data_IF_991881464070
#
_entry.id   IF_991881464070
#
_cell.length_a   1.000
_cell.length_b   1.000
_cell.length_c   1.000
_cell.angle_alpha   90.00
_cell.angle_beta   90.00
_cell.angle_gamma   90.00
#
_symmetry.space_group_name_H-M   'P 1'
#
loop_
_entity.id
_entity.type
_entity.pdbx_description
1 polymer ?
#
# COMPACT_ATOMS: atom_id res chain seq x y z
N UNK A 1 7.44 4.15 -15.87
CA UNK A 1 8.48 4.19 -14.06
C UNK A 1 7.97 2.54 -13.74
N UNK A 2 9.20 2.08 -13.47
CA UNK A 2 9.28 0.54 -13.01
C UNK A 2 8.73 1.14 -11.53
N UNK A 3 7.66 -0.14 -11.07
CA UNK A 3 7.10 -0.21 -9.65
C UNK A 3 7.23 -1.49 -8.98
N UNK A 4 7.76 -1.83 -8.11
CA UNK A 4 7.90 -2.70 -7.06
C UNK A 4 7.00 -2.70 -5.94
N UNK A 5 5.64 -3.67 -5.68
CA UNK A 5 4.73 -3.49 -4.91
C UNK A 5 4.82 -4.78 -3.79
N UNK A 6 5.19 -4.17 -2.31
CA UNK A 6 5.43 -5.08 -1.54
C UNK A 6 4.63 -4.91 -0.75
N UNK A 7 3.80 -6.25 -0.49
CA UNK A 7 2.44 -6.64 0.18
C UNK A 7 1.39 -6.25 -0.40
N UNK A 8 0.84 -7.64 -1.49
CA UNK A 8 0.23 -7.45 -1.69
C UNK A 8 -1.38 -8.49 -1.36
N UNK A 9 -1.60 -7.56 -0.70
CA UNK A 9 -3.04 -7.56 0.20
C UNK A 9 -3.89 -6.35 -0.65
N UNK A 10 -5.06 -6.78 -0.31
CA UNK A 10 -6.18 -5.83 -0.88
C UNK A 10 -5.69 -4.39 -1.05
N UNK A 11 -5.08 -3.65 -0.35
CA UNK A 11 -4.77 -2.37 -0.79
C UNK A 11 -3.78 -2.24 -1.66
N UNK A 12 -2.06 -2.94 -1.29
CA UNK A 12 -1.34 -2.72 -2.50
C UNK A 12 -1.63 -3.04 -3.61
N UNK A 13 -2.55 -4.26 -4.12
CA UNK A 13 -2.92 -4.93 -5.04
C UNK A 13 -3.77 -4.35 -5.62
N UNK A 14 -4.58 -3.55 -5.08
CA UNK A 14 -5.66 -2.35 -5.47
C UNK A 14 -4.87 -1.41 -5.97
N UNK A 15 -4.07 -0.74 -5.66
CA UNK A 15 -3.14 0.33 -5.99
C UNK A 15 -2.27 -0.07 -7.22
N UNK A 16 -1.67 -0.96 -7.22
CA UNK A 16 -0.60 -1.51 -7.94
C UNK A 16 -1.60 -1.79 -9.22
N UNK A 17 -2.75 -2.30 -9.11
CA UNK A 17 -3.41 -2.65 -10.42
C UNK A 17 -4.26 -1.73 -10.99
N UNK A 18 -4.26 -0.22 -10.44
CA UNK A 18 -4.88 0.82 -11.00
C UNK A 18 -3.70 1.53 -11.49
N UNK A 19 -2.73 1.49 -11.08
CA UNK A 19 -0.80 1.77 -11.88
C UNK A 19 -0.89 1.52 -13.04
N UNK A 20 -0.81 -0.29 -12.97
CA UNK A 20 -0.74 -0.93 -13.87
C UNK A 20 -1.94 -0.59 -15.41
N UNK A 21 -2.88 -0.47 -14.96
CA UNK A 21 -4.00 0.33 -16.21
C UNK A 21 -3.73 1.44 -16.61
N UNK A 22 -2.95 2.15 -15.86
CA UNK A 22 -2.40 3.53 -16.94
C UNK A 22 -0.95 3.26 -17.32
N UNK A 23 -0.67 2.16 -17.78
CA UNK A 23 0.30 2.01 -18.51
C UNK A 23 1.92 1.19 -17.39
N UNK A 24 1.88 1.38 -15.96
CA UNK A 24 3.02 1.65 -15.85
C UNK A 24 3.46 0.11 -15.46
N UNK A 25 5.15 0.16 -15.35
CA UNK A 25 5.75 -1.38 -15.24
C UNK A 25 5.68 -1.78 -14.17
N UNK A 26 4.26 -2.11 -13.48
CA UNK A 26 4.64 -2.98 -12.21
C UNK A 26 4.44 -4.44 -11.96
N UNK A 27 5.05 -4.43 -11.03
CA UNK A 27 6.07 -5.53 -10.58
C UNK A 27 5.30 -6.10 -9.38
N UNK A 28 4.78 -7.42 -9.20
CA UNK A 28 3.87 -7.43 -7.66
C UNK A 28 5.21 -8.80 -7.04
N UNK A 29 5.18 -8.02 -5.42
CA UNK A 29 6.04 -9.31 -4.86
C UNK A 29 4.68 -9.88 -3.61
N UNK A 30 4.64 -11.28 -4.06
CA UNK A 30 3.97 -12.35 -3.99
C UNK A 30 4.30 -13.09 -3.01
N UNK A 31 3.58 -13.38 -1.86
CA UNK A 31 3.94 -15.34 -1.28
C UNK A 31 2.90 -16.43 -1.85
N UNK A 32 1.82 -16.31 -1.28
CA UNK A 32 0.71 -17.38 -0.99
C UNK A 32 0.07 -16.84 -2.41
N UNK A 33 -0.21 -16.04 -3.14
CA UNK A 33 -0.83 -15.73 -4.39
C UNK A 33 -0.02 -15.73 -5.52
N UNK A 34 1.23 -15.71 -5.41
CA UNK A 34 2.12 -16.11 -6.42
C UNK A 34 1.33 -16.68 -7.37
N UNK A 35 1.39 -18.47 -7.64
CA UNK A 35 1.08 -18.90 -8.70
C UNK A 35 -0.07 -18.63 -9.35
N UNK A 36 -1.80 -18.06 -8.32
CA UNK A 36 -3.13 -17.67 -8.66
C UNK A 36 -2.78 -16.20 -9.88
N UNK A 37 -1.84 -15.07 -9.40
CA UNK A 37 -1.60 -14.18 -9.95
C UNK A 37 -1.27 -13.93 -11.58
N UNK A 38 0.12 -14.78 -10.95
CA UNK A 38 0.57 -15.00 -12.49
C UNK A 38 -0.20 -15.87 -13.62
N UNK A 39 -0.73 -16.88 -13.15
CA UNK A 39 -1.85 -17.19 -14.14
C UNK A 39 -3.00 -16.38 -14.81
N UNK A 40 -3.96 -16.13 -13.68
CA UNK A 40 -4.78 -15.40 -13.98
C UNK A 40 -4.85 -13.75 -13.88
N UNK A 41 -4.14 -13.36 -13.44
CA UNK A 41 -3.85 -11.92 -12.85
C UNK A 41 -4.35 -11.51 -11.17
N UNK A 42 -4.63 -10.23 -10.85
CA UNK A 42 -5.86 -9.63 -10.39
C UNK A 42 -6.75 -9.53 -10.54
N UNK A 43 -8.14 -9.76 -9.97
CA UNK A 43 -8.91 -9.27 -10.29
C UNK A 43 -9.46 -8.24 -9.55
N UNK A 44 -9.83 -7.07 -9.90
CA UNK A 44 -10.61 -6.07 -9.17
C UNK A 44 -12.12 -5.77 -9.52
N UNK A 45 -12.68 -5.72 -8.47
CA UNK A 45 -14.26 -5.82 -8.66
C UNK A 45 -14.72 -4.30 -7.78
N UNK A 46 -15.37 -3.35 -8.82
CA UNK A 46 -15.97 -2.45 -7.51
C UNK A 46 -17.18 -1.35 -8.26
N UNK A 47 -17.23 -0.21 -7.50
CA UNK A 47 -18.36 0.87 -8.51
C UNK A 47 -17.53 1.18 -9.90
N UNK A 48 -16.54 1.26 -10.21
CA UNK A 48 -16.06 1.58 -11.32
C UNK A 48 -15.86 0.37 -12.38
N UNK A 49 -16.51 -0.32 -11.97
CA UNK A 49 -16.41 -1.78 -12.95
C UNK A 49 -15.32 -2.65 -12.65
N UNK A 50 -15.46 -3.90 -13.48
CA UNK A 50 -14.14 -4.94 -13.36
C UNK A 50 -13.53 -5.29 -14.10
N UNK A 51 -12.44 -5.66 -13.79
CA UNK A 51 -11.08 -5.39 -14.52
C UNK A 51 -10.17 -6.63 -14.03
N UNK A 52 -8.94 -7.01 -14.58
CA UNK A 52 -8.32 -7.60 -14.55
C UNK A 52 -6.79 -7.37 -14.79
N UNK A 53 -5.78 -7.07 -13.85
CA UNK A 53 -5.00 -6.67 -14.00
C UNK A 53 -3.71 -7.72 -13.83
N UNK A 54 -2.70 -7.65 -15.12
CA UNK A 54 -1.41 -8.52 -14.98
C UNK A 54 -0.30 -8.20 -14.66
N UNK A 55 0.13 -7.41 -13.75
CA UNK A 55 1.51 -7.06 -13.83
C UNK A 55 2.37 -8.56 -13.20
N UNK A 56 3.66 -7.79 -13.57
CA UNK A 56 4.59 -8.86 -13.59
C UNK A 56 5.00 -9.65 -11.92
N UNK A 57 4.49 -10.85 -12.11
CA UNK A 57 4.24 -11.24 -10.53
C UNK A 57 5.91 -12.09 -10.49
N UNK A 58 6.44 -11.77 -9.17
CA UNK A 58 7.65 -12.06 -8.38
C UNK A 58 7.31 -13.04 -7.20
N UNK A 59 8.23 -14.02 -6.80
CA UNK A 59 8.30 -14.80 -5.72
C UNK A 59 9.54 -14.07 -5.01
N UNK A 60 10.09 -13.34 -5.18
CA UNK A 60 11.58 -13.23 -5.30
C UNK A 60 11.98 -11.25 -5.36
N UNK A 61 12.07 -10.61 -4.56
CA UNK A 61 12.76 -9.66 -4.60
C UNK A 61 13.88 -8.89 -5.71
N UNK A 62 14.41 -9.81 -5.45
CA UNK A 62 15.89 -10.32 -6.48
C UNK A 62 15.29 -10.36 -8.29
N UNK A 63 14.52 -11.04 -8.28
CA UNK A 63 13.61 -11.08 -9.28
C UNK A 63 13.12 -10.05 -10.43
N UNK A 64 12.01 -9.57 -9.27
CA UNK A 64 11.78 -7.72 -9.64
C UNK A 64 13.21 -6.48 -9.80
N UNK A 65 14.39 -6.82 -9.12
CA UNK A 65 15.40 -6.14 -9.17
C UNK A 65 15.33 -4.34 -8.84
N UNK A 66 16.01 -3.59 -9.05
CA UNK A 66 15.61 -2.37 -8.86
C UNK A 66 14.45 -1.65 -9.62
N UNK A 67 13.43 -0.49 -8.40
CA UNK A 67 12.40 -0.04 -9.22
C UNK A 67 12.84 1.66 -8.74
N UNK A 68 12.32 2.18 -9.40
CA UNK A 68 11.93 3.74 -9.53
C UNK A 68 11.62 4.31 -8.30
N UNK A 69 10.00 3.54 -7.62
CA UNK A 69 8.78 3.08 -6.91
C UNK A 69 9.12 2.37 -6.49
N UNK A 70 9.08 1.85 -4.84
CA UNK A 70 8.19 1.06 -4.17
C UNK A 70 7.02 1.37 -3.10
N UNK A 71 5.83 0.74 -3.41
CA UNK A 71 4.99 0.86 -2.89
C UNK A 71 5.07 -0.40 -1.65
N UNK A 72 4.74 0.05 -0.64
CA UNK A 72 4.52 -0.70 0.55
C UNK A 72 3.47 -0.87 1.39
N UNK A 73 2.37 -2.07 0.97
CA UNK A 73 1.28 -2.56 1.46
C UNK A 73 1.10 -3.28 2.15
N UNK A 74 2.51 -4.11 2.69
CA UNK A 74 2.83 -4.90 4.61
C UNK A 74 1.51 -4.57 5.10
N UNK A 75 0.89 -4.97 5.73
CA UNK A 75 0.11 -5.35 7.45
C UNK A 75 1.70 -4.88 8.18
N UNK A 76 1.39 -4.06 8.95
CA UNK A 76 2.39 -3.52 9.93
C UNK A 76 3.08 -4.28 10.80
N UNK A 77 2.23 -5.19 11.21
CA UNK A 77 2.70 -6.89 12.12
C UNK A 77 3.86 -7.46 11.21
N UNK A 78 4.14 -7.21 9.72
CA UNK A 78 5.50 -7.54 9.18
C UNK A 78 6.08 -6.49 8.90
N UNK A 79 6.53 -5.61 9.55
CA UNK A 79 7.31 -4.49 9.01
C UNK A 79 9.40 -4.60 9.39
N UNK A 80 9.25 -5.89 10.40
CA UNK A 80 10.17 -6.84 10.94
C UNK A 80 10.67 -7.11 9.30
N UNK A 81 10.03 -7.43 8.19
CA UNK A 81 10.39 -8.31 7.17
C UNK A 81 11.06 -7.15 6.04
N UNK A 82 11.27 -5.93 6.22
CA UNK A 82 11.77 -4.78 5.38
C UNK A 82 13.06 -5.00 5.06
N UNK A 83 13.68 -5.35 5.93
CA UNK A 83 15.44 -5.25 5.64
C UNK A 83 15.80 -6.81 4.58
N UNK A 84 14.48 -7.81 4.26
CA UNK A 84 15.04 -8.95 3.68
C UNK A 84 14.31 -8.32 2.00
N UNK A 85 13.11 -8.24 2.27
CA UNK A 85 12.43 -7.50 1.22
C UNK A 85 12.81 -6.54 0.21
N UNK A 86 13.20 -5.65 0.59
CA UNK A 86 13.26 -4.20 0.29
C UNK A 86 14.76 -3.66 -0.33
N UNK A 87 15.94 -4.54 0.18
CA UNK A 87 16.83 -4.14 -0.85
C UNK A 87 17.21 -4.64 -2.11
N UNK A 88 16.75 -5.50 -2.43
CA UNK A 88 16.81 -6.03 -3.85
C UNK A 88 16.03 -4.59 -4.73
N UNK A 89 15.03 -4.51 -4.79
CA UNK A 89 14.47 -2.83 -5.82
C UNK A 89 15.05 -1.90 -5.06
N UNK A 90 15.97 -1.42 -4.74
CA UNK A 90 16.63 -0.24 -3.95
C UNK A 90 17.70 0.09 -5.08
N UNK A 91 18.03 1.80 -5.34
CA UNK A 91 18.81 2.50 -5.52
C UNK A 91 18.90 3.26 -4.56
N UNK A 92 19.96 4.48 -5.25
CA UNK A 92 20.09 5.96 -4.76
C UNK A 92 19.13 6.67 -4.59
N UNK A 93 18.13 6.55 -5.78
CA UNK A 93 16.99 7.12 -6.57
C UNK A 93 15.38 6.47 -5.93
N UNK A 94 15.44 5.86 -5.43
CA UNK A 94 14.16 4.78 -5.44
C UNK A 94 13.68 5.15 -4.48
N UNK A 95 12.42 5.97 -4.46
CA UNK A 95 11.03 5.91 -3.79
C UNK A 95 10.43 5.04 -2.88
N UNK A 96 10.45 5.09 -1.72
CA UNK A 96 9.85 3.84 -0.77
C UNK A 96 8.32 4.88 -0.09
N UNK A 97 7.61 4.32 -0.72
CA UNK A 97 6.22 4.93 -0.21
C UNK A 97 5.07 4.01 0.38
N UNK A 98 5.37 3.96 1.71
CA UNK A 98 4.53 3.27 2.38
C UNK A 98 2.86 3.57 2.51
N UNK A 99 2.02 2.60 1.94
CA UNK A 99 0.67 3.51 1.91
C UNK A 99 -0.23 2.61 3.24
N UNK A 100 0.69 2.22 4.38
CA UNK A 100 0.28 1.20 5.51
C UNK A 100 -0.34 2.19 6.45
N UNK A 101 -1.66 1.93 6.99
CA UNK A 101 -2.13 2.54 8.36
C UNK A 101 -1.52 2.73 9.35
N UNK A 102 -1.67 3.23 10.30
CA UNK A 102 -0.52 3.55 11.40
C UNK A 102 0.49 4.91 11.39
N UNK A 103 0.53 4.93 13.09
CA UNK A 103 2.35 5.81 12.86
C UNK A 103 3.35 5.07 12.47
N UNK A 104 4.78 5.72 12.36
CA UNK A 104 6.13 5.38 12.44
C UNK A 104 6.28 4.42 11.20
N UNK A 105 5.53 4.04 10.30
CA UNK A 105 6.20 3.50 9.28
C UNK A 105 7.07 3.82 8.50
N UNK A 106 6.65 5.24 8.29
CA UNK A 106 7.94 5.97 7.56
C UNK A 106 9.27 6.19 8.45
N UNK A 107 9.17 6.50 9.88
CA UNK A 107 10.32 6.45 10.71
C UNK A 107 11.16 5.17 10.91
N UNK A 108 10.34 3.81 10.44
CA UNK A 108 10.98 2.51 10.29
C UNK A 108 11.72 2.51 9.48
N UNK A 109 10.90 2.46 8.12
CA UNK A 109 11.86 3.11 6.49
C UNK A 109 13.09 4.22 6.76
N UNK A 110 13.11 5.22 7.67
CA UNK A 110 13.69 6.03 7.30
C UNK A 110 15.18 5.57 8.41
N UNK A 111 14.85 5.11 9.74
CA UNK A 111 16.09 4.39 10.34
C UNK A 111 16.79 3.21 9.55
N UNK A 112 16.18 2.86 8.48
CA UNK A 112 16.83 1.42 7.94
C UNK A 112 17.37 2.00 6.86
N UNK A 113 17.03 2.93 5.96
CA UNK A 113 17.27 3.24 4.50
C UNK A 113 17.58 3.91 4.27
N UNK A 114 17.26 5.44 5.16
CA UNK A 114 17.34 6.30 5.10
C UNK A 114 16.12 7.63 4.78
N UNK A 115 16.22 8.69 5.17
CA UNK A 115 15.08 9.55 5.07
C UNK A 115 14.99 10.64 4.04
N UNK A 116 15.88 9.91 3.12
CA UNK A 116 15.87 11.14 1.70
C UNK A 116 14.76 10.59 1.10
N UNK A 117 14.42 8.83 0.82
CA UNK A 117 13.11 9.05 -0.10
C UNK A 117 12.08 8.31 0.20
N UNK A 118 11.50 8.92 1.32
CA UNK A 118 10.27 8.34 2.23
C UNK A 118 8.98 9.05 1.46
N UNK A 119 8.35 8.51 1.46
CA UNK A 119 7.23 9.01 1.25
C UNK A 119 5.83 8.39 2.27
N UNK A 120 4.90 9.23 2.75
CA UNK A 120 3.53 8.73 3.66
C UNK A 120 2.41 8.86 2.55
N UNK A 121 1.77 7.54 2.54
CA UNK A 121 0.24 7.72 1.37
C UNK A 121 -0.68 7.16 2.58
N UNK A 122 -1.61 8.16 2.88
CA UNK A 122 -2.98 7.79 3.72
C UNK A 122 -4.01 7.51 2.87
N UNK A 123 -4.11 5.97 2.37
CA UNK A 123 -5.32 5.75 1.61
C UNK A 123 -6.69 5.64 2.46
N UNK A 124 -7.92 6.16 1.74
CA UNK A 124 -9.33 6.61 2.35
C UNK A 124 -9.74 5.68 1.54
N UNK A 125 -9.58 4.15 1.51
CA UNK A 125 -10.68 3.56 0.69
C UNK A 125 -11.13 2.31 1.92
N UNK A 126 -12.26 1.52 0.95
CA UNK A 126 -13.10 0.24 1.67
C UNK A 126 -12.68 -0.72 0.96
N UNK A 127 -11.54 -1.97 1.32
CA UNK A 127 -11.08 -3.12 0.10
C UNK A 127 -11.44 -4.44 1.00
N UNK A 128 -11.90 -5.33 0.36
CA UNK A 128 -11.71 -6.52 0.55
C UNK A 128 -11.12 -7.08 -0.16
N UNK A 129 -10.21 -8.10 0.52
CA UNK A 129 -9.71 -9.25 -0.33
C UNK A 129 -10.40 -10.67 -0.12
N UNK A 130 -11.21 -11.19 -1.52
CA UNK A 130 -12.40 -12.11 -1.25
C UNK A 130 -11.47 -13.15 -1.41
N UNK A 131 -10.40 -13.68 -1.98
CA UNK A 131 -10.19 -14.67 -2.42
C UNK A 131 -9.10 -14.42 -2.90
N UNK A 132 -7.75 -15.35 -3.19
CA UNK A 132 -5.94 -15.18 -3.57
C UNK A 132 -6.75 -14.62 -4.99
N UNK A 133 -5.97 -13.30 -5.45
CA UNK A 133 -5.85 -12.68 -6.67
C UNK A 133 -7.51 -11.86 -6.33
N UNK A 134 -8.06 -11.82 -5.93
CA UNK A 134 -9.53 -11.16 -5.92
C UNK A 134 -9.50 -9.83 -4.82
N UNK A 135 -9.91 -8.98 -5.50
CA UNK A 135 -9.77 -7.19 -4.38
C UNK A 135 -11.45 -7.15 -5.06
N UNK A 136 -12.17 -7.05 -4.12
CA UNK A 136 -13.19 -6.61 -4.19
C UNK A 136 -13.08 -4.37 -3.40
N UNK A 137 -13.25 -3.69 -4.19
CA UNK A 137 -13.18 -1.98 -3.69
C UNK A 137 -14.62 -2.10 -3.87
N UNK A 138 -14.84 -1.16 -2.70
CA UNK A 138 -16.37 -0.94 -2.09
C UNK A 138 -16.47 0.49 -2.32
N UNK A 139 -15.50 1.35 -1.80
CA UNK A 139 -15.88 2.58 -2.02
C UNK A 139 -14.81 3.18 -1.79
N UNK A 140 -14.69 4.39 -2.25
CA UNK A 140 -13.80 5.62 -2.21
C UNK A 140 -11.94 5.07 -2.84
N UNK A 141 -11.27 5.74 -2.14
CA UNK A 141 -9.75 5.14 -2.86
C UNK A 141 -8.56 6.56 -3.25
N UNK A 142 -8.92 7.39 -2.35
CA UNK A 142 -7.89 8.91 -2.42
C UNK A 142 -7.05 8.27 -2.04
N UNK A 143 -6.10 9.02 -1.99
CA UNK A 143 -4.59 9.18 -1.33
C UNK A 143 -4.49 10.62 -0.97
N UNK A 144 -4.07 10.43 0.57
CA UNK A 144 -3.05 12.09 1.22
C UNK A 144 -1.88 11.56 0.74
N UNK A 145 -0.89 12.17 0.28
CA UNK A 145 0.29 11.84 -0.03
C UNK A 145 1.50 13.28 0.64
N UNK A 146 2.40 12.81 1.39
CA UNK A 146 3.24 13.49 2.12
C UNK A 146 4.81 12.78 2.00
N UNK A 147 5.65 14.14 2.51
CA UNK A 147 6.98 13.66 2.48
C UNK A 147 7.68 13.66 3.89
N UNK A 148 8.35 12.20 4.14
CA UNK A 148 8.54 12.17 5.19
C UNK A 148 9.45 13.43 6.08
N UNK A 149 9.19 13.97 7.06
CA UNK A 149 10.03 15.01 7.75
C UNK A 149 10.40 16.24 6.83
N UNK A 150 9.73 16.71 6.03
CA UNK A 150 9.94 17.37 5.04
C UNK A 150 8.95 17.78 4.04
N UNK A 151 8.99 19.63 4.08
CA UNK A 151 7.86 20.05 2.74
C UNK A 151 8.22 18.83 1.19
N UNK A 152 6.98 18.96 0.36
CA UNK A 152 6.76 18.25 -0.61
C UNK A 152 7.89 18.27 -1.80
N UNK A 153 8.17 18.24 -2.28
CA UNK A 153 9.41 18.31 -3.26
C UNK A 153 8.25 17.71 -4.67
N UNK A 154 9.34 18.47 -5.79
CA UNK A 154 9.24 18.23 -7.31
C UNK A 154 8.33 16.16 -7.57
N UNK A 155 9.10 15.63 -6.85
CA UNK A 155 8.75 13.93 -6.91
C UNK A 155 7.87 13.49 -5.82
N UNK A 156 7.22 14.34 -5.16
CA UNK A 156 6.19 13.83 -4.49
C UNK A 156 5.21 14.30 -5.15
N UNK A 157 4.79 15.50 -5.85
CA UNK A 157 4.05 16.16 -6.76
C UNK A 157 3.54 14.60 -8.18
N UNK A 158 4.67 14.50 -8.66
CA UNK A 158 5.21 13.89 -9.99
C UNK A 158 4.44 12.37 -9.37
N UNK A 159 4.51 12.07 -7.79
CA UNK A 159 4.22 10.39 -7.77
C UNK A 159 2.47 10.62 -7.68
N UNK A 160 2.05 12.20 -7.40
CA UNK A 160 0.26 12.12 -6.89
C UNK A 160 -0.08 12.04 -8.54
N UNK A 161 0.70 12.75 -8.96
CA UNK A 161 0.10 12.74 -10.41
C UNK A 161 0.18 11.44 -11.39
N UNK A 162 1.14 10.25 -11.35
CA UNK A 162 1.08 9.08 -11.61
C UNK A 162 -0.05 8.47 -10.96
N UNK A 163 -0.57 8.70 -9.76
CA UNK A 163 -2.17 8.12 -9.13
C UNK A 163 -3.41 8.43 -10.07
N UNK A 164 -3.18 10.37 -9.95
CA UNK A 164 -4.12 10.89 -10.71
C UNK A 164 -4.38 10.02 -11.90
N UNK A 165 -3.28 9.87 -12.75
CA UNK A 165 -3.96 9.04 -13.70
C UNK A 165 -4.02 7.75 -13.87
N UNK A 166 -3.64 7.30 -12.63
CA UNK A 166 -4.57 5.97 -12.94
C UNK A 166 -5.80 5.69 -12.49
N UNK A 167 -6.54 7.36 -12.18
CA UNK A 167 -7.58 7.34 -11.91
C UNK A 167 -7.97 7.25 -10.48
N UNK A 168 -6.74 7.60 -9.67
CA UNK A 168 -7.20 7.58 -8.37
C UNK A 168 -6.29 9.18 -7.28
N UNK A 169 -7.44 9.64 -7.05
CA UNK A 169 -7.49 11.03 -6.23
C UNK A 169 -6.27 10.99 -5.91
N UNK A 170 -5.51 11.77 -5.57
CA UNK A 170 -3.81 11.80 -4.65
C UNK A 170 -3.96 13.76 -4.67
N UNK A 171 -4.31 13.31 -3.30
CA UNK A 171 -3.72 15.19 -2.52
C UNK A 171 -2.80 14.61 -1.88
N UNK A 172 -1.39 16.47 -2.09
CA UNK A 172 -0.44 16.33 -1.96
C UNK A 172 -0.20 17.31 -0.31
N UNK A 173 0.19 17.19 0.73
CA UNK A 173 -0.14 17.55 1.92
C UNK A 173 1.54 18.10 2.09
N UNK A 174 1.46 19.50 3.08
CA UNK A 174 2.83 19.60 3.84
C UNK A 174 2.61 19.32 5.00
N UNK A 175 1.62 19.11 5.43
CA UNK A 175 2.02 18.55 6.51
C UNK A 175 1.64 17.09 6.79
N UNK A 176 2.39 15.92 6.74
CA UNK A 176 1.92 14.52 6.77
C UNK A 176 1.52 14.04 8.45
N UNK A 177 2.13 14.45 9.22
CA UNK A 177 2.01 14.22 10.38
C UNK A 177 0.51 14.72 10.93
N UNK A 178 0.27 15.77 10.18
CA UNK A 178 -0.87 16.22 10.84
C UNK A 178 -2.35 15.29 10.12
N UNK A 179 -1.79 14.93 8.86
CA UNK A 179 -2.81 13.95 8.03
C UNK A 179 -3.09 12.58 8.75
N UNK A 180 -1.66 11.64 9.44
CA UNK A 180 -1.80 10.80 10.20
C UNK A 180 -3.20 11.19 11.27
N UNK A 181 -2.42 12.19 11.91
CA UNK A 181 -2.94 12.06 13.03
C UNK A 181 -5.24 12.27 12.67
N UNK A 182 -5.49 13.46 11.75
CA UNK A 182 -6.60 13.44 11.38
C UNK A 182 -7.50 12.19 10.70
N UNK A 183 -6.56 11.45 9.90
CA UNK A 183 -6.91 9.31 9.82
C UNK A 183 -7.23 8.64 11.07
N UNK A 184 -6.24 8.98 12.24
CA UNK A 184 -6.58 8.13 13.17
C UNK A 184 -7.62 8.75 14.19
N UNK A 185 -8.07 9.78 14.12
CA UNK A 185 -9.28 9.80 14.70
C UNK A 185 -10.27 8.97 14.35
N UNK A 186 -10.17 8.43 13.25
CA UNK A 186 -11.16 7.55 12.66
C UNK A 186 -11.12 6.16 12.66
N UNK A 187 -9.59 6.03 12.16
CA UNK A 187 -8.94 4.85 12.76
C UNK A 187 -9.12 3.70 14.08
N UNK A 188 -8.86 4.53 15.05
CA UNK A 188 -8.47 4.53 16.53
C UNK A 188 -10.31 3.51 16.67
N UNK A 189 -11.05 4.70 17.04
CA UNK A 189 -12.49 3.85 17.20
C UNK A 189 -13.08 3.37 16.23
N UNK A 190 -13.21 3.38 15.36
CA UNK A 190 -14.11 2.81 13.91
C UNK A 190 -13.20 1.40 13.64
N UNK A 191 -11.76 0.68 13.37
CA UNK A 191 -11.56 -0.24 13.26
C UNK A 191 -11.33 -1.08 14.85
N UNK A 192 -11.47 -0.22 16.26
CA UNK A 192 -11.12 -0.93 17.61
C UNK A 192 -12.59 -1.53 17.95
N UNK A 193 -13.28 -0.72 17.75
CA UNK A 193 -14.73 -0.89 18.59
C UNK A 193 -15.33 -1.73 16.95
N UNK A 194 -15.11 -1.68 15.96
CA UNK A 194 -15.65 -2.25 14.32
C UNK A 194 -15.40 -3.46 14.86
N UNK A 195 -14.22 -4.39 15.18
CA UNK A 195 -12.89 -5.58 15.35
C UNK A 195 -14.43 -5.86 16.65
N UNK A 196 -13.67 -5.55 17.55
CA UNK A 196 -14.35 -5.95 19.14
C UNK A 196 -16.08 -6.24 18.86
N UNK A 197 -16.95 -4.99 18.53
CA UNK A 197 -18.24 -5.07 17.94
C UNK A 197 -18.45 -6.71 17.07
N UNK A 198 -17.85 -6.65 16.00
CA UNK A 198 -18.15 -7.92 15.47
C UNK A 198 -18.05 -9.47 16.30
N UNK A 199 -16.69 -9.07 16.82
CA UNK A 199 -15.94 -10.22 17.84
C UNK A 199 -17.03 -10.85 18.90
N UNK A 200 -17.87 -9.81 19.16
CA UNK A 200 -18.59 -10.15 20.73
C UNK A 200 -17.78 -10.35 21.93
N UNK A 201 -18.44 -9.69 23.33
CA UNK A 201 -18.15 -8.99 24.06
C UNK A 201 -16.95 -10.50 24.80
N UNK A 202 -17.56 -11.84 24.76
CA UNK A 202 -16.46 -12.95 25.24
C UNK A 202 -15.16 -13.04 24.40
N UNK A 203 -15.10 -12.92 23.27
CA UNK A 203 -13.68 -12.76 22.50
C UNK A 203 -13.64 -11.25 22.91
N UNK A 204 -13.03 -10.56 23.26
CA UNK A 204 -12.67 -9.15 23.89
C UNK A 204 -12.42 -9.58 25.22
N UNK A 205 -13.48 -10.34 25.98
CA UNK A 205 -12.88 -10.50 27.30
C UNK A 205 -11.99 -11.60 27.68
N UNK A 206 -11.79 -12.72 26.91
CA UNK A 206 -11.11 -13.95 26.78
C UNK A 206 -9.56 -13.45 25.93
N UNK A 207 -9.63 -12.06 25.31
CA UNK A 207 -8.37 -11.89 24.16
C UNK A 207 -8.10 -13.13 23.23
N UNK A 208 -9.27 -13.65 22.65
CA UNK A 208 -9.20 -14.31 21.39
C UNK A 208 -10.27 -14.22 20.83
N UNK A 209 -9.94 -14.74 19.54
CA UNK A 209 -11.26 -15.19 18.81
C UNK A 209 -11.75 -16.25 18.58
N UNK A 210 -13.10 -16.64 18.85
CA UNK A 210 -13.77 -18.08 19.20
C UNK A 210 -13.53 -19.11 17.69
#
# INVERSE_FOLDING_TARGET
MKIGVVGCGALGSFYGAKLWQSGQEVHFLLRSDYDTVRRQGVHIRGPDGDFVARPCAADRAERIGPCDLVLIGLKTTANDQFIRLLPPLLTRRTLLLTLQNGLGNEAQLAARFGPGNILGGLCFVCLNRVAPGVIHHLAHGRIVLGEFGRLPRARTRATADLFHQAGVPCQVTDNLELAHWEKLVWNIPFNGLGVAGAAGLEAVLAGRLA
#
